data_IF_544106175439
#
_entry.id   IF_544106175439
#
_cell.length_a   1.000
_cell.length_b   1.000
_cell.length_c   1.000
_cell.angle_alpha   90.00
_cell.angle_beta   90.00
_cell.angle_gamma   90.00
#
_symmetry.space_group_name_H-M   'P 1'
#
loop_
_entity.id
_entity.type
_entity.pdbx_description
1 polymer ?
#
# COMPACT_ATOMS: atom_id res chain seq x y z
N UNK A 1 17.45 -0.65 20.78
CA UNK A 1 16.90 0.84 20.92
C UNK A 1 17.28 1.46 20.08
N UNK A 2 18.52 1.78 20.24
CA UNK A 2 18.58 2.97 18.60
C UNK A 2 18.79 2.58 17.22
N UNK A 3 19.24 1.18 17.59
CA UNK A 3 18.81 0.39 15.89
C UNK A 3 16.47 0.31 15.75
N UNK A 4 16.29 0.32 16.34
CA UNK A 4 14.41 0.45 16.51
C UNK A 4 14.60 1.75 16.29
N UNK A 5 14.59 2.75 16.46
CA UNK A 5 14.47 4.17 16.29
C UNK A 5 14.67 4.01 14.98
N UNK A 6 16.13 4.30 14.52
CA UNK A 6 16.69 3.98 13.30
C UNK A 6 15.84 3.62 12.37
N UNK A 7 15.31 2.50 12.38
CA UNK A 7 14.55 2.01 11.52
C UNK A 7 13.26 2.79 11.23
N UNK A 8 12.67 3.15 12.63
CA UNK A 8 11.25 3.83 12.78
C UNK A 8 11.42 4.97 11.59
N UNK A 9 12.20 5.65 12.14
CA UNK A 9 12.37 6.96 11.32
C UNK A 9 13.29 6.81 9.89
N UNK A 10 13.60 5.22 9.36
CA UNK A 10 14.00 5.13 7.88
C UNK A 10 12.75 4.85 7.18
N UNK A 11 11.92 4.15 7.95
CA UNK A 11 10.28 3.99 7.31
C UNK A 11 9.18 5.00 7.14
N UNK A 12 9.63 6.23 8.24
CA UNK A 12 8.60 7.51 8.21
C UNK A 12 9.65 8.11 6.52
N UNK A 13 10.55 8.25 6.90
CA UNK A 13 11.61 8.84 5.30
C UNK A 13 11.13 8.10 4.00
N UNK A 14 11.03 7.14 3.93
CA UNK A 14 10.74 6.03 2.50
C UNK A 14 9.11 6.67 2.07
N UNK A 15 8.43 6.33 3.53
CA UNK A 15 7.26 6.73 3.02
C UNK A 15 7.21 7.98 2.68
N UNK A 16 7.72 9.10 2.83
CA UNK A 16 7.66 10.38 2.93
C UNK A 16 8.34 10.96 1.51
N UNK A 17 8.98 10.44 0.83
CA UNK A 17 9.60 10.54 -0.26
C UNK A 17 8.93 9.79 -1.35
N UNK A 18 7.94 8.66 -1.08
CA UNK A 18 6.90 7.56 -2.04
C UNK A 18 6.04 8.71 -2.10
N UNK A 19 5.51 9.28 -1.09
CA UNK A 19 3.94 9.97 -1.08
C UNK A 19 4.25 11.32 -0.82
N UNK A 20 5.27 12.13 -1.52
CA UNK A 20 5.72 13.43 -0.67
C UNK A 20 3.99 14.29 -1.02
N UNK A 21 3.32 13.88 -2.09
CA UNK A 21 1.82 14.74 -2.68
C UNK A 21 1.12 14.53 -1.77
N UNK A 22 0.98 13.36 -0.94
CA UNK A 22 -0.17 13.13 -0.19
C UNK A 22 -0.49 13.75 0.86
N UNK A 23 -1.82 14.38 1.32
CA UNK A 23 -2.40 14.72 2.15
C UNK A 23 -1.58 14.81 3.82
N UNK A 24 -1.59 15.13 4.38
CA UNK A 24 -0.39 15.05 5.79
C UNK A 24 -1.40 14.31 6.50
N UNK A 25 -2.83 14.47 6.96
CA UNK A 25 -3.44 13.67 7.58
C UNK A 25 -3.24 12.11 7.26
N UNK A 26 -4.00 12.49 5.65
CA UNK A 26 -3.68 10.65 5.34
C UNK A 26 -1.97 10.44 5.63
N UNK A 27 -1.02 10.72 5.18
CA UNK A 27 0.07 9.91 5.30
C UNK A 27 0.21 9.77 6.69
N UNK A 28 -0.34 10.34 7.97
CA UNK A 28 0.47 10.50 9.24
C UNK A 28 -0.42 8.76 10.01
N UNK A 29 -1.65 8.76 9.02
CA UNK A 29 -2.57 7.73 9.40
C UNK A 29 -2.09 6.29 8.81
N UNK A 30 -1.46 6.62 7.86
CA UNK A 30 -1.33 5.14 6.80
C UNK A 30 0.21 4.92 7.21
N UNK A 31 1.30 5.56 7.72
CA UNK A 31 2.48 5.63 8.37
C UNK A 31 2.29 5.21 9.53
N UNK A 32 1.70 5.84 10.69
CA UNK A 32 1.21 4.80 11.66
C UNK A 32 0.89 3.51 11.58
N UNK A 33 -0.09 3.12 10.40
CA UNK A 33 -0.86 1.47 10.35
C UNK A 33 0.48 0.83 9.74
N UNK A 34 1.56 1.25 8.94
CA UNK A 34 2.62 0.66 8.37
C UNK A 34 3.33 0.34 9.62
N UNK A 35 4.23 1.32 10.67
CA UNK A 35 4.68 1.29 11.57
C UNK A 35 4.49 0.12 12.26
N UNK A 36 2.78 -0.04 13.00
CA UNK A 36 3.03 -0.29 14.33
C UNK A 36 2.42 -2.07 13.74
N UNK A 37 2.14 -1.99 12.39
CA UNK A 37 1.64 -3.55 11.67
C UNK A 37 3.11 -4.48 12.21
N UNK A 38 2.71 -6.00 12.98
CA UNK A 38 3.45 -7.00 12.57
C UNK A 38 3.99 -7.66 11.35
N UNK A 39 3.28 -7.70 10.63
CA UNK A 39 3.17 -8.44 9.28
C UNK A 39 2.04 -7.61 8.01
N UNK A 40 2.85 -7.05 6.98
CA UNK A 40 2.43 -6.06 5.87
C UNK A 40 2.29 -7.00 4.79
N UNK A 41 0.93 -7.25 4.47
CA UNK A 41 1.18 -7.69 2.75
C UNK A 41 0.77 -7.08 1.69
N UNK A 42 1.13 -6.72 0.54
CA UNK A 42 1.29 -5.94 -0.77
C UNK A 42 1.03 -6.89 -1.78
N UNK A 43 -0.15 -5.94 -2.57
CA UNK A 43 -0.95 -6.34 -3.60
C UNK A 43 -0.90 -5.38 -4.66
N UNK A 44 -0.67 -5.98 -5.41
CA UNK A 44 -0.74 -4.70 -7.07
C UNK A 44 -0.82 -5.52 -8.28
N UNK A 45 -1.62 -5.46 -9.17
CA UNK A 45 -1.55 -5.53 -10.58
C UNK A 45 -0.68 -5.28 -11.37
N UNK A 46 -0.19 -5.35 -12.95
CA UNK A 46 0.01 -4.69 -13.52
C UNK A 46 1.79 -4.14 -13.23
N UNK A 47 1.45 -2.50 -13.53
CA UNK A 47 2.63 -1.62 -13.00
C UNK A 47 2.46 -1.55 -11.12
N UNK A 48 1.40 -1.41 -11.04
CA UNK A 48 0.98 -1.40 -9.68
C UNK A 48 1.26 -2.55 -8.74
N UNK A 49 1.51 -3.73 -9.55
CA UNK A 49 2.04 -5.19 -9.05
C UNK A 49 4.05 -4.88 -8.48
N UNK A 50 4.17 -4.46 -9.26
CA UNK A 50 5.87 -4.09 -9.63
C UNK A 50 6.12 -2.63 -8.27
N UNK A 51 5.03 -2.15 -8.07
CA UNK A 51 5.59 -0.97 -7.22
C UNK A 51 5.31 -1.65 -5.87
N UNK A 52 4.71 -2.86 -5.37
CA UNK A 52 3.97 -3.44 -4.84
C UNK A 52 5.19 -4.54 -4.11
N UNK A 53 5.73 -5.02 -5.35
CA UNK A 53 7.22 -5.60 -5.01
C UNK A 53 8.25 -5.14 -4.68
N UNK A 54 8.38 -3.64 -5.28
CA UNK A 54 9.35 -2.98 -4.74
C UNK A 54 9.35 -2.19 -3.11
N UNK A 55 7.87 -2.03 -2.94
CA UNK A 55 7.54 -1.55 -1.65
C UNK A 55 7.87 -2.51 -0.54
N UNK A 56 7.44 -3.87 -0.89
CA UNK A 56 7.52 -4.91 -0.16
C UNK A 56 9.10 -5.22 0.12
N UNK A 57 9.38 -5.00 -0.55
CA UNK A 57 11.42 -5.19 -0.70
C UNK A 57 12.18 -4.37 0.27
N UNK A 58 11.78 -3.18 0.05
CA UNK A 58 12.37 -1.67 1.10
C UNK A 58 11.56 -2.08 2.30
N UNK A 59 10.49 -2.66 3.04
CA UNK A 59 9.87 -2.20 3.96
C UNK A 59 10.56 -4.07 4.29
N UNK A 60 10.91 -4.95 4.10
CA UNK A 60 11.59 -5.94 4.66
C UNK A 60 12.98 -5.56 4.63
N UNK A 61 13.52 -4.37 3.56
CA UNK A 61 15.43 -4.15 4.11
C UNK A 61 15.24 -2.96 5.49
N UNK A 62 13.99 -2.52 5.68
CA UNK A 62 13.99 -1.69 6.95
C UNK A 62 13.67 -2.21 8.58
N UNK A 63 13.32 -4.06 8.01
CA UNK A 63 13.22 -4.68 8.90
C UNK A 63 11.64 -4.70 9.38
N UNK A 64 10.59 -4.55 8.66
CA UNK A 64 9.26 -5.07 8.79
C UNK A 64 9.16 -5.99 7.94
N UNK A 65 8.40 -6.93 8.43
CA UNK A 65 7.49 -8.70 7.85
C UNK A 65 6.73 -7.83 7.00
N UNK A 66 7.48 -8.19 5.17
CA UNK A 66 6.51 -7.59 4.24
C UNK A 66 6.42 -9.01 2.90
N UNK A 67 4.95 -9.16 2.73
CA UNK A 67 5.14 -10.25 1.68
C UNK A 67 4.23 -9.87 0.54
N UNK A 68 4.11 -10.26 -0.74
CA UNK A 68 3.96 -10.06 -1.95
C UNK A 68 3.05 -11.02 -1.73
N UNK A 69 1.29 -10.35 -1.97
CA UNK A 69 0.54 -11.91 -2.54
C UNK A 69 0.66 -12.58 -3.97
N UNK A 70 0.70 -13.64 -3.69
CA UNK A 70 0.65 -14.51 -5.23
C UNK A 70 2.05 -15.27 -5.14
N UNK A 71 3.23 -14.69 -4.46
CA UNK A 71 4.68 -15.80 -4.67
C UNK A 71 3.91 -16.70 -3.69
N UNK A 72 4.90 -17.58 -3.94
CA UNK A 72 4.81 -18.71 -3.65
C UNK A 72 5.30 -19.53 -1.64
N UNK A 73 6.01 -18.18 -1.53
CA UNK A 73 6.06 -18.63 -0.03
C UNK A 73 5.21 -17.80 0.78
N UNK A 74 4.63 -16.76 0.28
CA UNK A 74 3.52 -16.01 1.55
C UNK A 74 2.55 -16.74 1.90
N UNK A 75 2.91 -15.99 3.29
CA UNK A 75 1.91 -16.83 4.28
C UNK A 75 0.48 -16.38 4.05
N UNK A 76 -0.47 -16.98 4.78
CA UNK A 76 -2.06 -16.69 4.55
C UNK A 76 -2.08 -15.43 5.34
N UNK A 77 -3.00 -14.18 5.32
CA UNK A 77 -3.18 -13.09 5.90
C UNK A 77 -4.22 -13.84 7.42
N UNK A 78 -4.21 -13.19 8.65
CA UNK A 78 -4.46 -13.74 9.15
C UNK A 78 -5.35 -12.42 10.04
N UNK A 79 -6.15 -12.32 11.17
CA UNK A 79 -6.10 -11.47 12.08
C UNK A 79 -5.00 -10.20 12.25
N UNK A 80 -5.47 -9.08 12.60
CA UNK A 80 -4.51 -8.15 12.88
C UNK A 80 -3.11 -7.49 11.65
N UNK A 81 -2.90 -8.48 10.85
CA UNK A 81 -2.35 -8.03 9.46
C UNK A 81 -2.37 -7.15 9.17
N UNK A 82 -1.79 -6.40 8.55
CA UNK A 82 -2.02 -5.35 7.46
C UNK A 82 -1.91 -5.46 5.72
N UNK A 83 -2.85 -5.20 5.15
CA UNK A 83 -2.89 -5.62 3.87
C UNK A 83 -2.64 -3.99 2.96
N UNK A 84 -1.57 -4.00 2.12
CA UNK A 84 -1.86 -2.91 1.35
C UNK A 84 -2.14 -2.85 0.12
N UNK A 85 -3.09 -2.03 -0.75
CA UNK A 85 -3.76 -2.97 -2.00
C UNK A 85 -3.02 -1.38 -2.71
N UNK A 86 -2.42 -1.46 -3.69
CA UNK A 86 -2.15 -0.70 -4.64
C UNK A 86 -2.98 -0.97 -6.07
N UNK A 87 -3.83 0.21 -6.49
CA UNK A 87 -4.91 0.19 -7.33
C UNK A 87 -5.26 1.22 -7.79
N UNK A 88 -4.42 2.05 -9.27
CA UNK A 88 -4.89 2.92 -9.28
C UNK A 88 -6.35 3.73 -10.07
N UNK A 89 -7.36 2.43 -10.43
CA UNK A 89 -8.53 2.68 -10.49
C UNK A 89 -9.49 2.10 -9.04
N UNK A 90 -8.85 1.48 -8.21
CA UNK A 90 -9.40 0.75 -6.79
C UNK A 90 -10.25 -0.51 -7.45
N UNK A 91 -10.68 -0.44 -8.49
CA UNK A 91 -11.74 -1.50 -9.00
C UNK A 91 -11.51 -2.73 -9.88
N UNK A 92 -10.24 -3.05 -9.73
CA UNK A 92 -9.57 -4.54 -10.04
C UNK A 92 -10.16 -5.28 -9.99
N UNK A 93 -11.02 -6.17 -10.45
CA UNK A 93 -11.44 -7.35 -9.44
C UNK A 93 -10.90 -8.57 -9.20
N UNK A 94 -9.98 -8.78 -9.32
CA UNK A 94 -8.82 -9.80 -8.33
C UNK A 94 -8.35 -8.88 -6.95
N UNK A 95 -8.00 -7.99 -7.32
CA UNK A 95 -7.69 -7.00 -5.64
C UNK A 95 -8.99 -6.96 -4.95
N UNK A 96 -10.20 -6.61 -5.73
CA UNK A 96 -11.05 -6.31 -4.92
C UNK A 96 -11.74 -7.72 -3.95
N UNK A 97 -11.62 -8.57 -4.39
CA UNK A 97 -11.36 -10.32 -3.93
C UNK A 97 -10.78 -10.66 -2.59
N UNK A 98 -9.20 -10.23 -3.00
CA UNK A 98 -8.26 -10.22 -1.95
C UNK A 98 -8.39 -9.20 -0.72
N UNK A 99 -9.28 -8.09 -1.27
CA UNK A 99 -9.26 -7.18 -0.04
C UNK A 99 -10.58 -7.83 0.74
N UNK A 100 -11.69 -7.84 0.22
CA UNK A 100 -12.89 -9.17 0.51
C UNK A 100 -12.57 -9.99 1.37
N UNK A 101 -11.58 -10.77 1.06
CA UNK A 101 -10.86 -11.82 2.10
C UNK A 101 -10.51 -11.58 3.28
N UNK A 102 -9.23 -9.95 3.11
CA UNK A 102 -8.86 -9.77 3.90
C UNK A 102 -9.26 -9.08 5.32
N UNK A 103 -10.44 -8.38 4.59
CA UNK A 103 -11.59 -8.01 5.72
C UNK A 103 -12.27 -9.32 6.16
N UNK A 104 -12.93 -10.38 6.31
CA UNK A 104 -13.53 -11.44 6.07
C UNK A 104 -12.53 -12.08 7.48
N UNK A 105 -11.08 -11.93 7.38
CA UNK A 105 -10.25 -12.68 8.48
C UNK A 105 -9.92 -11.44 9.58
N UNK A 106 -10.50 -10.22 9.52
CA UNK A 106 -10.38 -9.51 9.88
C UNK A 106 -9.29 -8.74 10.20
N UNK A 107 -8.39 -8.48 8.95
CA UNK A 107 -7.12 -7.52 8.85
C UNK A 107 -7.07 -6.18 8.38
N UNK A 108 -6.30 -5.46 8.22
CA UNK A 108 -7.08 -3.61 8.54
C UNK A 108 -6.66 -3.77 6.75
N UNK A 109 -7.15 -3.11 6.34
CA UNK A 109 -6.88 -2.58 4.11
C UNK A 109 -6.87 -1.24 4.36
N UNK A 110 -5.84 -1.12 3.63
CA UNK A 110 -5.68 0.18 3.10
C UNK A 110 -5.13 0.21 1.79
N UNK A 111 -6.03 1.27 1.32
CA UNK A 111 -6.38 1.31 -0.57
C UNK A 111 -5.03 2.56 -0.65
N UNK A 112 -4.14 2.46 -1.36
CA UNK A 112 -3.55 3.47 -2.30
C UNK A 112 -3.91 3.89 -4.15
N UNK A 113 -4.77 4.83 -4.01
CA UNK A 113 -5.29 4.62 -5.30
C UNK A 113 -5.42 6.31 -5.50
N UNK A 114 -5.88 6.23 -6.71
CA UNK A 114 -5.21 7.77 -7.52
C UNK A 114 -7.52 8.33 -7.55
N UNK A 115 -8.21 7.05 -7.04
CA UNK A 115 -9.73 7.37 -7.43
C UNK A 115 -10.38 7.06 -6.26
N UNK A 116 -10.44 7.83 -4.94
CA UNK A 116 -11.26 7.90 -4.03
C UNK A 116 -12.58 6.98 -4.09
N UNK A 117 -13.37 7.16 -4.78
CA UNK A 117 -14.66 6.68 -4.96
C UNK A 117 -14.65 5.28 -5.89
N UNK A 118 -14.52 4.34 -5.30
CA UNK A 118 -13.99 3.28 -5.70
C UNK A 118 -14.59 1.91 -5.39
N UNK A 119 -14.44 0.50 -5.93
CA UNK A 119 -14.99 -0.66 -5.63
C UNK A 119 -14.08 -0.49 -4.02
N UNK A 120 -12.69 -0.90 -4.17
CA UNK A 120 -12.01 -1.54 -2.94
C UNK A 120 -12.16 -0.39 -2.15
N UNK A 121 -12.34 0.89 -2.57
CA UNK A 121 -12.61 1.92 -1.62
C UNK A 121 -13.38 1.50 -0.59
N UNK A 122 -14.42 1.49 -1.08
CA UNK A 122 -15.70 0.95 -0.23
C UNK A 122 -15.35 0.25 0.80
N UNK A 123 -14.67 -0.97 0.56
CA UNK A 123 -14.52 -1.98 1.95
C UNK A 123 -12.71 -1.56 2.22
N UNK A 124 -11.99 -0.61 2.09
CA UNK A 124 -10.86 -0.52 2.55
C UNK A 124 -11.22 0.37 4.01
N UNK A 125 -10.16 -0.40 4.92
CA UNK A 125 -10.58 0.68 6.19
C UNK A 125 -9.74 2.17 6.16
N UNK A 126 -9.05 2.21 5.52
CA UNK A 126 -8.12 3.33 4.78
C UNK A 126 -7.81 3.58 3.20
N UNK A 127 -8.11 4.41 2.68
CA UNK A 127 -8.19 5.10 1.42
C UNK A 127 -7.13 6.05 1.28
N UNK A 128 -5.96 6.18 0.68
CA UNK A 128 -4.59 7.20 0.64
C UNK A 128 -4.80 7.67 -0.74
N UNK A 129 -5.51 8.45 -0.84
CA UNK A 129 -4.99 9.18 -2.54
C UNK A 129 -3.71 9.67 -3.42
N UNK A 130 -3.48 8.99 -3.85
CA UNK A 130 -1.98 9.54 -3.91
C UNK A 130 -2.63 10.28 -5.68
N UNK A 131 -1.58 11.65 -5.70
CA UNK A 131 -2.03 12.74 -6.63
C UNK A 131 -1.44 12.42 -8.43
N UNK A 132 -0.93 11.12 -8.31
CA UNK A 132 -0.20 10.59 -9.52
C UNK A 132 -1.39 11.31 -10.81
N UNK A 133 -0.80 11.60 -11.77
CA UNK A 133 -1.36 11.19 -13.24
C UNK A 133 -1.60 10.10 -13.67
N UNK A 134 -2.95 9.88 -14.56
CA UNK A 134 -3.02 8.42 -15.06
C UNK A 134 -2.67 8.88 -16.61
N UNK A 135 -2.25 7.73 -16.93
CA UNK A 135 -2.17 7.48 -19.03
C UNK A 135 -3.37 8.47 -19.78
N UNK A 136 -3.86 8.83 -18.79
CA UNK A 136 -5.05 9.72 -19.63
C UNK A 136 -4.77 11.08 -18.97
N UNK A 137 -4.09 11.31 -18.62
CA UNK A 137 -3.71 12.88 -17.75
C UNK A 137 -3.14 13.47 -19.24
N UNK A 138 -3.07 14.35 -19.72
CA UNK A 138 -2.54 15.10 -19.62
C UNK A 138 -1.92 16.31 -19.62
N UNK A 139 -1.91 16.96 -18.76
CA UNK A 139 -1.62 17.78 -17.83
C UNK A 139 0.00 17.50 -16.61
N UNK A 140 0.37 16.05 -16.94
CA UNK A 140 1.43 15.72 -16.96
C UNK A 140 1.62 14.59 -15.62
N UNK A 141 1.53 13.55 -15.79
CA UNK A 141 2.02 12.69 -14.71
C UNK A 141 3.65 12.93 -14.81
N UNK A 142 4.07 12.61 -13.43
CA UNK A 142 5.61 12.65 -13.38
C UNK A 142 6.22 11.44 -13.89
N UNK A 143 5.01 10.55 -13.67
CA UNK A 143 5.33 8.71 -13.97
C UNK A 143 5.78 8.60 -15.37
N UNK A 144 6.35 8.50 -16.44
CA UNK A 144 6.79 8.09 -17.43
C UNK A 144 5.53 6.78 -18.41
N UNK A 145 4.86 7.03 -18.85
CA UNK A 145 3.89 5.71 -19.41
C UNK A 145 2.76 6.01 -18.57
N UNK A 146 2.87 7.02 -17.68
CA UNK A 146 1.41 6.73 -16.61
C UNK A 146 1.45 5.73 -15.54
N UNK A 147 0.55 5.63 -14.51
CA UNK A 147 0.69 4.96 -13.33
C UNK A 147 0.52 3.02 -13.71
#
# INVERSE_FOLDING_TARGET
>A
MMATFNHYQLILDELKGTLSHVKDEEFDGFASEVTEASRIFVAGKGRSGFVANSFAMRLNQLGKQAFVIGESTTPSIQKGDLFIVISGSGSTEHLRLLADKAKSVEAEVVLLTTKLDSAIGEIADTVVELPAGTKHDATGSDQPLGS
#
